data_IF_313710580230
#
_entry.id   IF_313710580230
#
_cell.length_a   1.000
_cell.length_b   1.000
_cell.length_c   1.000
_cell.angle_alpha   90.00
_cell.angle_beta   90.00
_cell.angle_gamma   90.00
#
_symmetry.space_group_name_H-M   'P 1'
#
loop_
_entity.id
_entity.type
_entity.pdbx_description
1 polymer ?
#
# COMPACT_ATOMS: atom_id res chain seq x y z
N UNK A 1 -9.72 23.63 19.01
CA UNK A 1 -10.57 23.43 18.40
C UNK A 1 -11.12 22.64 17.89
N UNK A 2 -12.40 21.91 18.19
CA UNK A 2 -12.96 20.56 18.21
C UNK A 2 -13.82 20.30 16.35
N UNK A 3 -13.36 18.97 15.90
CA UNK A 3 -13.69 19.46 14.57
C UNK A 3 -14.90 17.81 14.68
N UNK A 4 -15.89 17.84 13.86
CA UNK A 4 -17.38 16.96 13.20
C UNK A 4 -16.20 15.79 12.66
N UNK A 5 -17.09 14.91 12.92
CA UNK A 5 -16.28 13.34 11.94
C UNK A 5 -15.98 14.24 10.16
N UNK A 6 -17.59 14.84 10.01
CA UNK A 6 -17.24 15.60 8.17
C UNK A 6 -16.37 16.52 8.20
N UNK A 7 -15.86 17.53 9.28
CA UNK A 7 -14.60 18.14 8.78
C UNK A 7 -13.40 17.82 8.85
N UNK A 8 -13.10 16.32 9.97
CA UNK A 8 -12.31 15.73 9.80
C UNK A 8 -11.78 14.43 7.96
N UNK A 9 -12.89 14.21 7.76
CA UNK A 9 -12.98 13.41 6.19
C UNK A 9 -12.53 15.10 5.08
N UNK A 10 -13.43 16.04 5.27
CA UNK A 10 -12.99 16.97 4.32
C UNK A 10 -11.79 17.06 4.39
N UNK A 11 -10.96 17.72 5.60
CA UNK A 11 -10.20 17.88 5.52
C UNK A 11 -8.41 16.66 5.18
N UNK A 12 -8.65 15.47 5.20
CA UNK A 12 -7.78 14.53 5.51
C UNK A 12 -8.18 13.26 4.13
N UNK A 13 -9.35 13.58 3.93
CA UNK A 13 -9.82 12.73 2.82
C UNK A 13 -10.10 11.21 3.14
N UNK A 14 -9.97 11.11 4.90
CA UNK A 14 -10.69 9.62 4.88
C UNK A 14 -11.75 9.61 5.48
N UNK A 15 -12.55 8.73 4.85
CA UNK A 15 -13.81 8.72 4.80
C UNK A 15 -14.39 8.57 6.00
N UNK A 16 -15.62 9.16 6.83
CA UNK A 16 -16.12 9.38 7.93
C UNK A 16 -16.48 7.57 7.81
N UNK A 17 -17.06 6.97 7.64
CA UNK A 17 -17.05 5.54 7.58
C UNK A 17 -15.71 4.75 8.40
N UNK A 18 -14.39 5.05 8.11
CA UNK A 18 -13.19 5.13 8.29
C UNK A 18 -13.04 5.02 9.36
N UNK A 19 -12.98 6.37 9.80
CA UNK A 19 -12.99 7.42 11.04
C UNK A 19 -13.94 6.31 12.17
N UNK A 20 -15.36 6.52 11.87
CA UNK A 20 -16.10 5.57 12.82
C UNK A 20 -15.61 4.28 13.54
N UNK A 21 -14.77 3.32 12.14
CA UNK A 21 -14.42 2.67 12.49
C UNK A 21 -13.14 2.38 13.02
N UNK A 22 -12.32 2.94 12.69
CA UNK A 22 -11.05 3.22 13.85
C UNK A 22 -11.36 3.74 15.59
N UNK A 23 -12.31 4.60 15.40
CA UNK A 23 -12.95 5.59 16.36
C UNK A 23 -13.62 4.00 17.77
N UNK A 24 -14.29 3.21 16.90
CA UNK A 24 -14.94 2.20 17.63
C UNK A 24 -13.53 1.11 17.98
N UNK A 25 -12.73 0.93 17.47
CA UNK A 25 -11.52 -0.10 17.66
C UNK A 25 -10.42 0.55 18.70
N UNK A 26 -10.85 1.55 19.12
CA UNK A 26 -9.98 2.03 20.35
C UNK A 26 -8.90 3.05 19.77
N UNK A 27 -9.08 3.53 18.14
CA UNK A 27 -7.58 4.40 17.97
C UNK A 27 -7.68 5.11 18.07
N UNK A 28 -8.45 5.95 18.90
CA UNK A 28 -8.62 7.24 19.26
C UNK A 28 -8.91 7.42 20.99
N UNK A 29 -7.82 7.54 21.64
CA UNK A 29 -8.50 7.16 23.14
C UNK A 29 -8.97 8.15 24.14
N UNK A 30 -8.56 9.67 23.47
CA UNK A 30 -9.28 10.73 23.95
C UNK A 30 -10.21 11.29 23.34
N UNK A 31 -10.76 10.55 22.67
CA UNK A 31 -11.81 11.30 21.90
C UNK A 31 -13.44 11.22 22.57
N UNK A 32 -13.55 12.25 22.64
CA UNK A 32 -14.85 12.74 23.93
C UNK A 32 -16.27 12.89 23.01
N UNK A 33 -17.53 12.59 23.53
CA UNK A 33 -18.66 12.70 22.55
C UNK A 33 -19.57 13.66 23.19
N UNK A 34 -20.24 14.53 22.50
CA UNK A 34 -21.02 15.35 23.33
C UNK A 34 -22.64 15.09 24.31
N UNK A 35 -23.04 15.67 24.43
CA UNK A 35 -24.41 15.06 25.08
C UNK A 35 -25.46 14.29 24.03
N UNK A 36 -25.05 14.98 23.13
CA UNK A 36 -26.22 13.79 21.99
C UNK A 36 -25.33 12.64 21.47
N UNK A 37 -23.83 12.53 21.64
CA UNK A 37 -23.38 11.01 21.66
C UNK A 37 -22.91 11.29 20.18
N UNK A 38 -22.45 12.42 19.79
CA UNK A 38 -21.67 13.14 18.71
C UNK A 38 -19.87 13.49 19.10
N UNK A 39 -19.32 12.79 18.19
CA UNK A 39 -17.44 12.67 18.83
C UNK A 39 -16.96 13.78 17.74
N UNK A 40 -16.14 14.49 18.84
CA UNK A 40 -15.09 15.51 18.30
C UNK A 40 -13.99 15.12 18.26
N UNK A 41 -13.18 15.39 17.20
CA UNK A 41 -12.03 15.26 17.39
C UNK A 41 -11.23 16.67 17.22
N UNK A 42 -10.43 16.74 18.03
CA UNK A 42 -9.36 17.60 18.49
C UNK A 42 -8.45 17.68 17.23
N UNK A 43 -7.72 18.90 17.47
CA UNK A 43 -6.20 18.86 16.53
C UNK A 43 -5.29 17.80 16.34
N UNK A 44 -5.14 17.32 17.52
CA UNK A 44 -4.49 15.66 17.67
C UNK A 44 -5.08 15.01 16.97
N UNK A 45 -6.18 14.81 17.48
CA UNK A 45 -6.86 13.45 16.65
C UNK A 45 -7.00 13.43 15.26
N UNK A 46 -6.94 15.29 15.14
CA UNK A 46 -6.96 14.97 13.29
C UNK A 46 -5.45 14.80 13.03
N UNK A 47 -4.15 15.45 13.13
CA UNK A 47 -3.04 14.70 13.14
C UNK A 47 -3.02 13.31 13.27
N UNK A 48 -3.06 12.55 14.07
CA UNK A 48 -3.18 11.59 14.40
C UNK A 48 -4.32 10.03 13.44
N UNK A 49 -5.17 10.87 13.21
CA UNK A 49 -6.06 10.17 11.79
C UNK A 49 -5.05 10.30 10.45
N UNK A 50 -4.09 11.15 10.20
CA UNK A 50 -3.24 11.01 9.14
C UNK A 50 -2.05 9.89 9.52
N UNK A 51 -1.81 9.96 10.46
CA UNK A 51 -0.82 8.89 10.78
C UNK A 51 -1.31 7.63 10.95
N UNK A 52 -2.19 7.29 11.85
CA UNK A 52 -2.99 6.05 11.79
C UNK A 52 -3.50 5.72 9.78
N UNK A 53 -3.94 6.26 9.24
CA UNK A 53 -3.66 6.54 7.62
C UNK A 53 -2.56 5.80 7.23
N UNK A 54 -1.42 6.79 7.02
CA UNK A 54 0.20 6.53 7.17
C UNK A 54 0.01 5.10 7.48
N UNK A 55 0.06 4.62 8.53
CA UNK A 55 0.38 3.08 9.16
C UNK A 55 -0.29 2.27 8.26
N UNK A 56 -1.65 2.52 8.40
CA UNK A 56 -2.67 1.46 7.91
C UNK A 56 -1.99 1.20 6.03
N UNK A 57 -1.46 2.47 5.44
CA UNK A 57 -1.21 1.88 4.03
C UNK A 57 -0.21 1.51 3.62
N UNK A 58 0.52 1.20 4.69
CA UNK A 58 1.94 0.68 4.78
C UNK A 58 1.98 -0.71 5.10
N UNK A 59 0.53 -1.01 5.67
CA UNK A 59 0.37 -2.77 5.88
C UNK A 59 0.46 -2.90 7.64
N UNK A 60 0.43 -2.07 8.32
CA UNK A 60 0.17 -2.32 9.79
C UNK A 60 -1.18 -2.21 10.06
N UNK A 61 -1.36 -3.72 11.08
CA UNK A 61 -2.84 -4.18 11.34
C UNK A 61 -3.40 -3.35 12.11
N UNK A 62 -4.91 -3.45 12.73
CA UNK A 62 -5.43 -2.57 13.77
C UNK A 62 -4.95 -3.30 15.02
N UNK A 63 -4.69 -4.41 14.90
CA UNK A 63 -3.85 -4.58 16.40
C UNK A 63 -2.38 -4.65 16.79
N UNK A 64 -1.79 -3.81 15.71
CA UNK A 64 -0.58 -3.38 15.84
C UNK A 64 -0.51 -1.90 15.94
N UNK A 65 -1.66 -1.11 15.74
CA UNK A 65 -1.74 0.35 15.77
C UNK A 65 -2.54 0.41 16.84
N UNK A 66 -3.42 -0.46 18.10
CA UNK A 66 -3.90 -0.43 18.77
C UNK A 66 -2.51 -0.31 20.26
N UNK A 67 -1.62 -1.77 19.64
CA UNK A 67 -0.63 -1.57 20.43
C UNK A 67 0.58 -0.59 20.87
N UNK A 68 0.61 0.29 19.55
CA UNK A 68 0.97 1.55 19.47
C UNK A 68 0.87 2.60 20.63
N UNK A 69 -0.73 2.76 20.33
CA UNK A 69 -1.43 3.45 20.83
C UNK A 69 -1.29 3.19 22.64
N UNK A 70 -1.28 2.17 22.76
CA UNK A 70 -1.39 1.68 24.31
C UNK A 70 -0.04 1.85 24.85
N UNK A 71 1.17 1.48 23.97
CA UNK A 71 2.20 2.09 24.69
C UNK A 71 3.08 3.45 24.74
N UNK A 72 2.12 4.23 23.91
CA UNK A 72 2.44 6.03 23.60
C UNK A 72 1.32 6.24 25.11
N UNK A 73 -0.02 5.74 25.76
CA UNK A 73 -0.20 6.46 26.43
C UNK A 73 0.53 5.86 27.61
N UNK A 74 1.62 5.47 27.72
CA UNK A 74 2.35 4.70 28.93
C UNK A 74 3.47 5.77 28.85
N UNK A 75 3.88 6.83 27.99
CA UNK A 75 4.50 8.12 27.94
C UNK A 75 5.99 7.39 27.54
N UNK A 76 6.98 8.25 28.26
CA UNK A 76 8.30 8.18 27.64
C UNK A 76 8.98 6.67 27.85
N UNK A 77 8.81 5.93 28.80
CA UNK A 77 9.27 4.73 29.40
C UNK A 77 8.84 3.82 27.85
N UNK A 78 8.48 4.14 26.63
CA UNK A 78 8.07 3.16 26.01
C UNK A 78 8.56 3.53 24.44
N UNK A 79 9.85 4.54 24.57
CA UNK A 79 9.66 4.96 23.44
C UNK A 79 11.05 4.31 22.56
N UNK A 80 10.92 3.08 22.97
CA UNK A 80 12.54 2.33 22.54
C UNK A 80 11.50 1.30 21.32
N UNK A 81 10.05 1.04 22.53
CA UNK A 81 9.39 -0.43 21.79
C UNK A 81 8.64 0.57 20.36
N UNK A 82 8.35 1.71 20.79
CA UNK A 82 7.39 2.52 19.42
C UNK A 82 8.56 3.21 18.44
N UNK A 83 9.70 3.11 18.62
CA UNK A 83 10.74 3.17 17.76
C UNK A 83 10.72 1.71 16.72
N UNK A 84 10.76 0.74 17.72
CA UNK A 84 10.86 -0.55 16.74
C UNK A 84 10.18 -1.12 16.04
N UNK A 85 8.69 -0.27 16.28
CA UNK A 85 7.22 -0.92 15.67
C UNK A 85 7.77 -0.23 14.15
N UNK A 86 7.99 1.59 14.66
CA UNK A 86 8.06 2.17 13.58
C UNK A 86 9.54 1.68 12.08
N UNK A 87 10.44 1.01 13.02
CA UNK A 87 11.53 0.96 12.15
C UNK A 87 11.08 -0.55 11.44
N UNK A 88 10.43 -1.95 12.15
CA UNK A 88 9.81 -2.37 10.95
C UNK A 88 8.63 -2.24 10.16
N UNK A 89 7.97 -1.24 10.08
CA UNK A 89 7.27 -0.61 9.18
C UNK A 89 8.22 -0.04 8.47
N UNK A 90 9.13 0.71 8.60
CA UNK A 90 10.07 1.28 7.51
C UNK A 90 10.53 -0.21 6.35
N UNK A 91 10.65 -1.48 7.45
CA UNK A 91 11.37 -2.30 6.22
C UNK A 91 10.28 -2.83 5.86
N UNK A 92 9.05 -2.87 5.84
CA UNK A 92 8.01 -2.91 4.98
C UNK A 92 7.51 -2.50 3.66
N UNK A 93 7.86 -0.41 4.21
CA UNK A 93 8.01 0.18 2.71
C UNK A 93 8.93 0.05 2.23
N UNK A 94 10.06 -0.23 2.51
CA UNK A 94 11.17 -0.45 1.04
C UNK A 94 11.27 -1.61 0.51
N UNK A 95 10.38 -2.83 1.13
CA UNK A 95 10.25 -3.55 0.50
C UNK A 95 9.06 -3.58 -0.96
N UNK A 96 8.27 -3.10 -0.82
CA UNK A 96 7.01 -2.44 -1.38
C UNK A 96 7.78 -1.63 -2.42
N UNK A 97 8.57 -0.75 -2.39
CA UNK A 97 9.19 -0.24 -3.05
C UNK A 97 9.83 -0.92 -3.91
N UNK A 98 10.82 -1.49 -3.01
CA UNK A 98 11.43 -2.65 -4.42
C UNK A 98 10.57 -3.50 -5.20
N UNK A 99 9.59 -4.09 -4.54
CA UNK A 99 8.15 -4.49 -5.57
C UNK A 99 8.30 -3.84 -6.18
N UNK A 100 7.83 -2.53 -5.88
CA UNK A 100 7.16 -1.45 -6.88
C UNK A 100 8.41 -1.09 -8.21
N UNK A 101 9.68 -0.85 -7.72
CA UNK A 101 10.55 -0.82 -8.98
C UNK A 101 10.97 -1.98 -9.70
N UNK A 102 10.71 -3.50 -9.26
CA UNK A 102 10.08 -4.52 -10.47
C UNK A 102 9.69 -4.81 -11.44
N UNK A 103 8.26 -4.02 -11.04
CA UNK A 103 6.99 -4.04 -11.44
C UNK A 103 6.90 -3.26 -12.63
N UNK A 104 7.42 -1.86 -12.35
CA UNK A 104 8.07 -0.37 -12.96
C UNK A 104 9.10 -1.22 -14.63
N UNK A 105 9.95 -2.17 -14.16
CA UNK A 105 10.96 -2.46 -14.74
C UNK A 105 10.34 -2.97 -15.96
N UNK A 106 8.72 -4.26 -15.26
CA UNK A 106 8.46 -5.42 -16.53
C UNK A 106 7.70 -4.49 -17.30
N UNK A 107 7.00 -3.01 -16.34
CA UNK A 107 6.12 -2.40 -17.72
C UNK A 107 6.62 -1.41 -18.83
N UNK A 108 8.02 -1.13 -18.23
CA UNK A 108 9.00 0.04 -19.18
C UNK A 108 9.38 -0.82 -20.16
N UNK A 109 9.71 -2.18 -19.69
CA UNK A 109 10.30 -2.82 -21.06
C UNK A 109 8.97 -3.28 -21.61
N UNK A 110 7.84 -3.32 -21.45
CA UNK A 110 6.52 -3.84 -22.32
C UNK A 110 6.11 -2.80 -23.32
N UNK A 111 6.54 -1.41 -22.49
CA UNK A 111 5.96 0.07 -23.43
C UNK A 111 7.39 -0.13 -24.69
N UNK A 112 8.40 -0.54 -24.44
CA UNK A 112 9.52 -0.27 -25.19
C UNK A 112 9.57 -1.72 -26.42
N UNK A 113 9.24 -2.50 -25.89
CA UNK A 113 8.39 -3.77 -27.07
C UNK A 113 7.03 -3.31 -28.07
N UNK A 114 6.36 -2.75 -27.55
CA UNK A 114 5.20 -1.98 -28.35
C UNK A 114 5.65 -0.72 -29.07
N UNK A 115 6.32 0.36 -28.54
CA UNK A 115 7.07 1.03 -29.41
C UNK A 115 8.19 0.24 -30.68
N UNK A 116 8.44 -0.68 -30.38
CA UNK A 116 9.77 -1.51 -31.95
C UNK A 116 8.58 -1.85 -32.42
N UNK A 117 7.18 -2.75 -32.02
CA UNK A 117 6.53 -3.33 -33.36
C UNK A 117 6.42 -2.40 -33.90
N UNK A 118 5.40 -1.34 -33.18
CA UNK A 118 4.99 0.22 -33.89
C UNK A 118 5.73 0.70 -35.00
N UNK A 119 7.16 0.54 -34.34
CA UNK A 119 8.32 0.87 -35.46
C UNK A 119 8.57 0.33 -36.56
N UNK A 120 8.44 -0.86 -36.59
CA UNK A 120 8.79 -2.21 -37.02
C UNK A 120 7.78 -1.70 -38.43
N UNK A 121 6.22 -1.88 -38.13
CA UNK A 121 5.14 -1.49 -38.74
C UNK A 121 4.92 -0.16 -39.49
N UNK A 122 5.82 0.80 -39.41
CA UNK A 122 6.00 2.01 -40.14
C UNK A 122 6.86 1.82 -41.02
N UNK A 123 7.98 1.52 -40.27
CA UNK A 123 9.30 1.47 -41.50
C UNK A 123 9.27 0.29 -42.91
N UNK A 124 8.04 -0.52 -42.90
CA UNK A 124 8.05 -1.60 -43.58
C UNK A 124 9.40 -2.40 -43.35
N UNK A 125 9.43 -3.79 -44.03
CA UNK A 125 9.79 -4.71 -43.75
C UNK A 125 11.38 -5.02 -44.18
N UNK A 126 12.11 -3.87 -44.61
CA UNK A 126 13.55 -4.20 -45.28
C UNK A 126 15.07 -3.37 -44.26
N UNK A 127 14.62 -3.08 -42.59
CA UNK A 127 15.86 -2.78 -41.46
C UNK A 127 15.37 -3.59 -40.42
N UNK A 128 16.05 -5.05 -40.20
CA UNK A 128 15.20 -5.81 -39.46
C UNK A 128 16.27 -5.87 -38.24
N UNK A 129 17.63 -5.84 -38.63
CA UNK A 129 19.31 -5.77 -37.83
C UNK A 129 19.08 -4.60 -36.67
N UNK A 130 18.65 -3.32 -36.70
CA UNK A 130 18.86 -2.42 -35.90
C UNK A 130 17.81 -2.67 -34.37
N UNK A 131 18.24 -2.87 -33.42
CA UNK A 131 18.13 -2.44 -31.70
C UNK A 131 17.41 -4.20 -31.48
N UNK A 132 18.16 -5.12 -31.26
CA UNK A 132 18.25 -6.29 -29.86
C UNK A 132 18.39 -5.94 -29.20
N UNK A 133 17.83 -4.85 -27.94
CA UNK A 133 17.74 -5.09 -26.60
C UNK A 133 17.15 -6.58 -26.23
N UNK A 134 17.69 -7.05 -24.99
CA UNK A 134 17.18 -8.11 -24.64
C UNK A 134 15.64 -7.73 -24.05
N UNK A 135 14.21 -8.38 -25.05
CA UNK A 135 13.03 -8.56 -24.70
C UNK A 135 13.21 -9.64 -23.59
N UNK A 136 12.51 -9.36 -22.67
CA UNK A 136 11.43 -10.74 -21.81
C UNK A 136 10.94 -11.39 -22.25
N UNK A 137 10.98 -12.88 -22.41
CA UNK A 137 10.20 -13.37 -23.11
C UNK A 137 8.83 -13.86 -22.20
N UNK A 138 7.77 -13.44 -23.04
CA UNK A 138 6.24 -13.80 -22.34
C UNK A 138 6.20 -14.69 -21.01
N UNK A 139 7.16 -15.41 -20.75
CA UNK A 139 7.63 -16.45 -19.86
C UNK A 139 8.31 -15.98 -18.91
N UNK A 140 9.53 -15.22 -18.91
CA UNK A 140 9.99 -14.46 -18.24
C UNK A 140 9.19 -13.48 -17.42
N UNK A 141 8.28 -12.57 -18.59
CA UNK A 141 7.59 -11.76 -17.79
C UNK A 141 6.80 -12.07 -16.60
N UNK A 142 6.37 -13.20 -16.93
CA UNK A 142 5.39 -14.17 -16.32
C UNK A 142 5.64 -14.01 -14.62
N UNK A 143 6.90 -14.43 -15.23
CA UNK A 143 7.90 -15.54 -13.65
C UNK A 143 8.09 -14.13 -12.91
N UNK A 144 8.66 -13.04 -13.42
CA UNK A 144 9.03 -11.90 -12.96
C UNK A 144 7.53 -11.30 -11.75
N UNK A 145 6.47 -10.94 -12.11
CA UNK A 145 5.31 -10.89 -12.04
C UNK A 145 4.97 -12.00 -11.04
N UNK A 146 4.89 -12.82 -10.76
CA UNK A 146 4.63 -14.18 -10.03
C UNK A 146 5.11 -13.64 -8.75
N UNK A 147 6.29 -13.51 -9.15
CA UNK A 147 7.59 -13.78 -7.75
C UNK A 147 6.83 -12.10 -6.43
N UNK A 148 6.77 -11.16 -7.35
CA UNK A 148 6.66 -9.83 -7.29
C UNK A 148 5.23 -9.43 -6.42
N UNK A 149 4.21 -10.28 -6.72
CA UNK A 149 3.00 -10.81 -6.70
C UNK A 149 1.96 -10.88 -5.51
N UNK A 150 0.82 -9.86 -4.67
CA UNK A 150 0.84 -10.22 -3.53
C UNK A 150 -0.40 -11.17 -3.10
N UNK A 151 0.24 -12.08 -2.09
CA UNK A 151 -0.70 -13.20 -1.53
C UNK A 151 -2.03 -13.38 -1.94
N UNK A 152 -2.77 -11.94 -1.64
CA UNK A 152 -3.97 -11.74 -1.40
C UNK A 152 -4.67 -11.71 -2.87
N UNK A 153 -3.93 -11.22 -3.94
CA UNK A 153 -4.88 -11.13 -5.38
C UNK A 153 -4.15 -12.27 -6.27
N UNK A 154 -3.02 -12.96 -6.16
CA UNK A 154 -2.84 -14.16 -7.39
C UNK A 154 -3.01 -15.63 -6.78
N UNK A 155 -3.12 -15.64 -5.78
CA UNK A 155 -2.45 -17.61 -5.19
C UNK A 155 -3.92 -18.18 -5.33
N UNK A 156 -5.13 -17.74 -5.35
CA UNK A 156 -6.22 -18.60 -5.24
C UNK A 156 -6.50 -19.12 -6.56
N UNK A 157 -6.35 -18.09 -8.12
CA UNK A 157 -6.14 -18.21 -9.49
C UNK A 157 -5.35 -19.15 -9.95
N UNK A 158 -4.03 -19.09 -9.93
CA UNK A 158 -2.98 -19.53 -10.09
C UNK A 158 -2.74 -20.95 -9.54
N UNK A 159 -3.02 -21.46 -8.55
CA UNK A 159 -3.12 -22.55 -7.76
C UNK A 159 -3.54 -23.47 -9.32
N UNK A 160 -5.03 -23.11 -9.67
CA UNK A 160 -5.55 -23.88 -10.80
C UNK A 160 -4.80 -23.42 -12.10
N UNK A 161 -3.88 -22.73 -12.51
CA UNK A 161 -3.67 -22.59 -13.89
C UNK A 161 -2.36 -23.56 -13.81
N UNK A 162 -1.57 -23.75 -12.89
CA UNK A 162 -0.38 -24.66 -12.77
C UNK A 162 -0.59 -25.82 -12.82
N UNK A 163 -1.67 -26.10 -12.44
CA UNK A 163 -2.14 -28.20 -12.07
C UNK A 163 -2.86 -27.96 -14.06
N UNK A 164 -3.04 -27.28 -14.49
CA UNK A 164 -3.08 -27.00 -16.31
C UNK A 164 -2.48 -27.38 -17.31
N UNK A 165 -1.35 -26.64 -16.86
CA UNK A 165 0.34 -26.34 -17.48
C UNK A 165 1.32 -27.97 -17.43
N UNK A 166 0.60 -28.64 -16.16
CA UNK A 166 1.78 -29.36 -15.95
C UNK A 166 1.07 -31.23 -16.68
N UNK A 167 0.39 -31.04 -17.42
CA UNK A 167 -0.06 -32.09 -17.74
C UNK A 167 -0.72 -32.21 -19.47
#
# INVERSE_FOLDING_TARGET
MAYTIIEVERQTGIASRTLRFWASKGLFPALQKDSNNIRYFSKKDVEWACWINCFREMGMSIDELRQYIELAELGDETIMERRDMIVRQKQNVLEEISRLHTILGVIDRKIAYYDEMHSIQMLGNNESEALQGPVLTASEEYETLYKVAKPRSFRKYNERLHAHIAN
#
